data_IF_041339544581
#
_entry.id   IF_041339544581
#
_cell.length_a   1.000
_cell.length_b   1.000
_cell.length_c   1.000
_cell.angle_alpha   90.00
_cell.angle_beta   90.00
_cell.angle_gamma   90.00
#
_symmetry.space_group_name_H-M   'P 1'
#
loop_
_entity.id
_entity.type
_entity.pdbx_description
1 polymer ?
#
# COMPACT_ATOMS: atom_id res chain seq x y z
N UNK A 1 35.12 -30.73 -9.06
CA UNK A 1 33.27 -31.42 -9.84
C UNK A 1 32.43 -30.13 -8.83
N UNK A 2 31.52 -29.18 -9.38
CA UNK A 2 30.88 -28.73 -8.89
C UNK A 2 29.64 -29.25 -9.34
N UNK A 3 28.49 -29.34 -8.88
CA UNK A 3 27.23 -30.08 -9.41
C UNK A 3 26.45 -28.56 -9.81
N UNK A 4 25.98 -27.73 -10.95
CA UNK A 4 24.90 -26.89 -10.58
C UNK A 4 23.87 -28.07 -10.92
N UNK A 5 23.10 -27.10 -9.79
CA UNK A 5 21.72 -27.88 -9.51
C UNK A 5 20.50 -26.98 -10.10
N UNK A 6 20.30 -27.27 -11.39
CA UNK A 6 19.17 -27.00 -12.72
C UNK A 6 18.40 -26.88 -12.04
N UNK A 7 17.34 -26.18 -11.52
CA UNK A 7 15.84 -26.03 -10.86
C UNK A 7 14.70 -26.27 -12.24
N UNK A 8 14.64 -27.71 -12.26
CA UNK A 8 13.89 -28.16 -13.48
C UNK A 8 12.56 -27.63 -13.53
N UNK A 9 11.52 -26.80 -12.82
CA UNK A 9 10.43 -26.39 -12.64
C UNK A 9 10.45 -24.92 -13.66
N UNK A 10 11.74 -24.57 -13.95
CA UNK A 10 11.93 -23.12 -14.23
C UNK A 10 11.97 -22.96 -16.07
N UNK A 11 12.26 -24.33 -16.11
CA UNK A 11 12.44 -24.65 -18.15
C UNK A 11 11.36 -25.23 -18.59
N UNK A 12 10.21 -25.25 -17.95
CA UNK A 12 8.73 -25.45 -18.89
C UNK A 12 7.58 -24.27 -18.91
N UNK A 13 7.68 -23.69 -18.00
CA UNK A 13 7.07 -21.95 -18.03
C UNK A 13 7.62 -21.11 -19.65
N UNK A 14 8.36 -21.30 -20.07
CA UNK A 14 8.68 -20.45 -21.09
C UNK A 14 8.87 -21.50 -22.59
N UNK A 15 8.02 -22.70 -22.50
CA UNK A 15 8.07 -23.42 -23.48
C UNK A 15 8.08 -23.09 -25.13
N UNK A 16 9.28 -22.49 -25.42
CA UNK A 16 8.71 -21.54 -27.12
C UNK A 16 7.84 -23.29 -28.11
N UNK A 17 7.32 -22.38 -28.86
CA UNK A 17 6.76 -22.92 -30.09
C UNK A 17 7.39 -23.34 -30.95
N UNK A 18 7.68 -24.66 -31.99
CA UNK A 18 8.33 -25.28 -32.43
C UNK A 18 9.33 -23.95 -33.23
N UNK A 19 10.67 -23.77 -33.67
CA UNK A 19 11.54 -22.44 -34.29
C UNK A 19 11.11 -23.69 -36.22
N UNK A 20 10.82 -22.66 -37.34
CA UNK A 20 10.46 -22.71 -38.51
C UNK A 20 8.86 -22.86 -39.37
N UNK A 21 8.92 -22.95 -40.59
CA UNK A 21 7.77 -22.72 -41.16
C UNK A 21 6.73 -24.29 -40.59
N UNK A 22 6.01 -23.22 -39.60
CA UNK A 22 5.00 -24.13 -39.70
C UNK A 22 3.56 -23.34 -39.78
N UNK A 23 2.35 -24.63 -40.15
CA UNK A 23 1.65 -23.78 -40.47
C UNK A 23 0.81 -23.05 -39.50
N UNK A 24 0.97 -22.85 -38.18
CA UNK A 24 0.70 -21.93 -37.81
C UNK A 24 0.39 -20.10 -37.78
N UNK A 25 -0.64 -19.91 -37.52
CA UNK A 25 -0.98 -18.38 -37.85
C UNK A 25 -0.41 -17.55 -37.16
N UNK A 26 0.54 -16.54 -37.83
CA UNK A 26 0.63 -15.76 -37.30
C UNK A 26 0.38 -14.70 -35.92
N UNK A 27 -0.44 -14.56 -35.97
CA UNK A 27 -1.56 -14.59 -34.62
C UNK A 27 -1.85 -15.22 -33.51
N UNK A 28 -1.21 -16.69 -33.43
CA UNK A 28 -1.17 -17.69 -32.61
C UNK A 28 0.66 -17.07 -32.34
N UNK A 29 1.08 -17.02 -32.98
CA UNK A 29 2.56 -16.76 -32.70
C UNK A 29 2.76 -15.46 -31.61
N UNK A 30 1.92 -14.57 -32.40
CA UNK A 30 2.13 -13.57 -31.61
C UNK A 30 1.45 -13.50 -30.25
N UNK A 31 0.66 -14.04 -30.38
CA UNK A 31 -0.22 -14.51 -29.20
C UNK A 31 0.76 -14.87 -28.34
N UNK A 32 1.18 -16.42 -28.22
CA UNK A 32 2.25 -16.64 -27.47
C UNK A 32 3.36 -16.16 -27.17
N UNK A 33 3.89 -15.34 -27.93
CA UNK A 33 5.17 -14.43 -27.69
C UNK A 33 4.81 -13.02 -26.46
N UNK A 34 3.16 -12.74 -26.83
CA UNK A 34 2.67 -11.90 -26.20
C UNK A 34 2.50 -12.40 -24.13
N UNK A 35 2.14 -13.66 -24.24
CA UNK A 35 1.71 -14.61 -22.98
C UNK A 35 3.56 -14.52 -22.29
N UNK A 36 4.04 -14.93 -23.06
CA UNK A 36 5.67 -15.03 -22.24
C UNK A 36 6.74 -13.72 -22.43
N UNK A 37 6.01 -12.70 -22.96
CA UNK A 37 6.41 -11.36 -22.13
C UNK A 37 5.96 -10.75 -21.17
N UNK A 38 4.60 -10.98 -21.13
CA UNK A 38 3.75 -10.71 -19.55
C UNK A 38 3.89 -11.38 -18.54
N UNK A 39 4.24 -12.77 -18.44
CA UNK A 39 4.84 -13.62 -17.73
C UNK A 39 6.17 -13.20 -17.14
N UNK A 40 7.10 -13.17 -18.00
CA UNK A 40 8.18 -12.34 -18.15
C UNK A 40 8.70 -10.94 -17.30
N UNK A 41 7.54 -10.13 -17.64
CA UNK A 41 7.29 -9.28 -16.85
C UNK A 41 6.69 -9.08 -15.44
N UNK A 42 5.94 -9.98 -15.00
CA UNK A 42 5.16 -10.40 -13.72
C UNK A 42 6.65 -11.03 -13.26
N UNK A 43 7.73 -11.43 -12.97
CA UNK A 43 8.78 -12.53 -12.48
C UNK A 43 9.59 -11.45 -12.27
N UNK A 44 10.21 -10.37 -13.40
CA UNK A 44 11.01 -9.41 -13.13
C UNK A 44 10.97 -8.85 -12.07
N UNK A 45 9.18 -7.91 -12.22
CA UNK A 45 9.05 -6.78 -11.56
C UNK A 45 9.16 -7.68 -10.02
N UNK A 46 8.06 -9.01 -9.50
CA UNK A 46 8.21 -9.44 -8.58
C UNK A 46 9.83 -9.80 -8.16
N UNK A 47 10.64 -10.09 -8.37
CA UNK A 47 11.95 -10.16 -8.68
C UNK A 47 12.63 -9.29 -7.98
N UNK A 48 12.52 -8.06 -8.60
CA UNK A 48 13.90 -6.66 -8.65
C UNK A 48 13.11 -4.97 -8.74
N UNK A 49 11.90 -4.92 -8.83
CA UNK A 49 11.02 -3.89 -9.02
C UNK A 49 11.35 -3.75 -10.13
N UNK A 50 9.83 -2.98 -11.00
CA UNK A 50 9.87 -2.29 -12.16
C UNK A 50 10.96 -1.38 -12.81
N UNK A 51 11.62 -0.52 -11.82
CA UNK A 51 12.47 0.45 -12.48
C UNK A 51 14.14 -0.19 -13.00
N UNK A 52 13.93 -1.53 -11.94
CA UNK A 52 15.21 -2.53 -12.68
C UNK A 52 15.46 -3.30 -13.37
N UNK A 53 13.88 -3.13 -13.67
CA UNK A 53 13.68 -4.37 -15.04
C UNK A 53 14.02 -3.64 -16.58
N UNK A 54 14.85 -4.24 -17.50
CA UNK A 54 15.46 -3.99 -18.40
C UNK A 54 14.31 -4.77 -19.87
N UNK A 55 14.69 -4.05 -21.08
CA UNK A 55 14.14 -5.21 -22.42
C UNK A 55 14.65 -5.90 -23.01
N UNK A 56 16.52 -6.04 -22.63
CA UNK A 56 16.95 -6.91 -22.70
C UNK A 56 16.58 -8.68 -21.83
N UNK A 57 16.45 -7.53 -20.49
CA UNK A 57 16.29 -8.99 -19.45
C UNK A 57 14.62 -9.88 -19.72
N UNK A 58 13.74 -9.00 -20.03
CA UNK A 58 12.25 -9.54 -20.36
C UNK A 58 12.70 -10.17 -22.06
N UNK A 59 12.87 -9.96 -22.71
CA UNK A 59 13.34 -10.58 -24.20
C UNK A 59 14.29 -12.08 -23.97
N UNK A 60 15.28 -11.92 -23.19
CA UNK A 60 15.99 -12.88 -22.69
C UNK A 60 15.18 -13.76 -22.21
N UNK A 61 14.13 -13.70 -21.14
CA UNK A 61 13.47 -14.36 -20.39
C UNK A 61 12.11 -15.22 -20.50
N UNK A 62 12.01 -14.32 -21.43
CA UNK A 62 10.56 -15.00 -22.94
C UNK A 62 11.16 -15.41 -24.15
N UNK A 63 12.44 -15.20 -24.11
CA UNK A 63 13.09 -16.15 -25.30
C UNK A 63 12.05 -15.40 -26.66
N UNK A 64 12.46 -14.48 -26.70
CA UNK A 64 11.60 -13.60 -27.73
C UNK A 64 12.63 -12.41 -28.07
N UNK A 65 12.62 -12.04 -29.61
CA UNK A 65 14.18 -11.07 -30.12
C UNK A 65 13.61 -9.64 -29.49
N UNK A 66 15.00 -8.92 -30.16
CA UNK A 66 14.47 -7.70 -29.48
C UNK A 66 13.57 -6.31 -30.45
N UNK A 67 13.51 -7.08 -32.10
CA UNK A 67 12.70 -6.84 -32.90
C UNK A 67 11.61 -7.09 -32.49
N UNK A 68 11.37 -8.20 -32.32
CA UNK A 68 9.66 -8.90 -32.18
C UNK A 68 9.23 -7.85 -30.77
N UNK A 69 10.25 -7.98 -29.87
CA UNK A 69 9.52 -6.97 -28.36
C UNK A 69 8.97 -5.77 -28.67
N UNK A 70 9.82 -4.87 -29.85
CA UNK A 70 8.95 -3.65 -30.76
C UNK A 70 7.39 -3.77 -31.48
N UNK A 71 7.44 -4.57 -32.34
CA UNK A 71 6.98 -5.01 -33.47
C UNK A 71 5.57 -5.21 -32.21
N UNK A 72 5.33 -5.74 -30.93
CA UNK A 72 4.50 -6.05 -30.17
C UNK A 72 4.09 -4.93 -28.90
N UNK A 73 5.34 -4.44 -28.80
CA UNK A 73 5.04 -3.16 -27.78
C UNK A 73 5.68 -1.65 -28.23
N UNK A 74 5.50 -0.55 -27.86
CA UNK A 74 5.90 0.33 -27.85
C UNK A 74 7.35 0.54 -27.08
N UNK A 75 7.33 0.29 -25.33
CA UNK A 75 8.24 0.40 -24.25
C UNK A 75 8.22 -0.32 -23.49
N UNK A 76 8.72 -0.67 -22.43
CA UNK A 76 8.72 -1.12 -21.08
C UNK A 76 7.47 -1.09 -20.48
N UNK A 77 7.04 0.18 -20.22
CA UNK A 77 5.81 0.91 -20.05
C UNK A 77 4.41 -0.30 -20.77
N UNK A 78 4.35 0.15 -21.74
CA UNK A 78 3.20 -0.67 -22.53
C UNK A 78 3.39 -2.34 -22.44
N UNK A 79 4.29 -2.55 -22.38
CA UNK A 79 4.98 -4.13 -22.13
C UNK A 79 4.03 -4.46 -20.56
N UNK A 80 4.34 -3.61 -19.88
CA UNK A 80 3.83 -3.71 -17.91
C UNK A 80 2.42 -3.43 -18.09
N UNK A 81 1.90 -2.60 -19.22
CA UNK A 81 0.27 -2.05 -18.31
C UNK A 81 -0.47 -3.36 -19.27
N UNK A 82 0.19 -3.99 -20.39
CA UNK A 82 -0.73 -5.16 -21.12
C UNK A 82 -0.12 -6.04 -20.24
N UNK A 83 0.61 -6.44 -19.30
CA UNK A 83 0.78 -7.82 -18.61
C UNK A 83 -0.50 -7.55 -17.13
N UNK A 84 -0.26 -5.75 -17.03
CA UNK A 84 -1.44 -5.64 -15.36
C UNK A 84 -2.54 -5.50 -16.07
N UNK A 85 -3.24 -5.63 -17.62
CA UNK A 85 -4.73 -5.38 -17.95
C UNK A 85 -5.05 -6.83 -18.26
N UNK A 86 -4.18 -7.80 -18.03
CA UNK A 86 -4.32 -9.77 -18.50
C UNK A 86 -4.47 -9.91 -17.24
N UNK A 87 -3.92 -10.18 -15.94
CA UNK A 87 -4.19 -10.23 -15.17
C UNK A 87 -4.93 -9.79 -14.22
N UNK A 88 -5.07 -8.76 -14.76
CA UNK A 88 -6.99 -8.04 -13.76
C UNK A 88 -8.02 -8.70 -14.69
N UNK A 89 -8.02 -8.92 -15.82
CA UNK A 89 -9.08 -9.70 -16.87
C UNK A 89 -9.19 -11.23 -16.16
N UNK A 90 -8.12 -11.59 -15.98
CA UNK A 90 -8.26 -13.12 -15.33
C UNK A 90 -9.25 -13.41 -13.90
N UNK A 91 -8.26 -12.24 -13.38
CA UNK A 91 -8.99 -12.01 -11.38
C UNK A 91 -10.06 -11.80 -11.50
N UNK A 92 -10.68 -10.10 -12.55
CA UNK A 92 -11.57 -10.28 -12.73
C UNK A 92 -13.11 -11.34 -12.79
N UNK A 93 -12.76 -12.34 -14.21
CA UNK A 93 -13.60 -13.50 -14.09
C UNK A 93 -13.65 -14.42 -13.68
N UNK A 94 -12.51 -15.08 -12.62
CA UNK A 94 -12.27 -15.63 -11.86
C UNK A 94 -13.58 -15.07 -10.41
N UNK A 95 -13.26 -14.20 -10.19
CA UNK A 95 -14.25 -13.49 -9.29
C UNK A 95 -15.76 -13.60 -9.56
N UNK A 96 -15.82 -13.76 -11.11
CA UNK A 96 -16.79 -13.65 -11.45
C UNK A 96 -17.78 -14.72 -11.62
N UNK A 97 -17.06 -16.16 -11.72
CA UNK A 97 -17.38 -17.42 -11.53
C UNK A 97 -17.45 -17.79 -9.93
N UNK A 98 -16.66 -17.39 -9.46
CA UNK A 98 -17.34 -17.49 -8.34
C UNK A 98 -17.90 -16.80 -7.18
N UNK A 99 -18.61 -15.74 -7.84
CA UNK A 99 -19.72 -15.19 -7.83
C UNK A 99 -21.11 -16.42 -7.93
N UNK A 100 -21.08 -16.67 -8.82
CA UNK A 100 -22.14 -17.78 -9.80
C UNK A 100 -22.31 -18.91 -9.18
N UNK A 101 -20.78 -19.54 -8.38
CA UNK A 101 -21.13 -20.39 -8.25
C UNK A 101 -21.12 -20.80 -6.18
N UNK A 102 -20.84 -19.50 -5.81
CA UNK A 102 -21.06 -19.32 -4.09
C UNK A 102 -22.29 -19.45 -3.81
N UNK A 103 -22.59 -20.17 -2.28
CA UNK A 103 -23.77 -20.51 -1.82
C UNK A 103 -23.92 -18.79 -1.17
N UNK A 104 -25.10 -18.71 -0.84
CA UNK A 104 -25.90 -17.71 -0.12
C UNK A 104 -25.57 -17.44 0.73
N UNK A 105 -24.48 -15.95 1.18
CA UNK A 105 -24.10 -15.36 2.08
C UNK A 105 -22.83 -15.81 2.14
N UNK A 106 -21.83 -16.60 1.25
CA UNK A 106 -20.58 -16.86 1.06
C UNK A 106 -19.76 -16.42 0.04
N UNK A 107 -20.23 -15.65 -0.77
CA UNK A 107 -19.92 -15.13 -2.22
C UNK A 107 -18.22 -14.49 -1.79
N UNK A 108 -18.62 -13.40 -0.87
CA UNK A 108 -16.92 -13.15 -0.23
C UNK A 108 -15.52 -14.34 0.25
N UNK A 109 -16.19 -15.23 0.39
CA UNK A 109 -15.66 -16.47 1.13
C UNK A 109 -15.23 -17.33 -0.17
N UNK A 110 -15.80 -17.79 -1.07
CA UNK A 110 -15.84 -18.50 -2.30
C UNK A 110 -14.67 -17.29 -2.84
N UNK A 111 -14.45 -16.00 -3.17
CA UNK A 111 -14.29 -15.37 -4.04
C UNK A 111 -12.54 -15.02 -3.72
N UNK A 112 -12.74 -14.99 -1.96
CA UNK A 112 -11.06 -14.91 -1.53
C UNK A 112 -10.50 -16.27 -1.29
N UNK A 113 -11.30 -17.28 -1.86
CA UNK A 113 -10.46 -18.85 -2.04
C UNK A 113 -9.80 -18.69 -3.24
N UNK A 114 -10.77 -18.31 -4.45
CA UNK A 114 -10.53 -18.49 -5.57
C UNK A 114 -9.27 -17.63 -5.90
N UNK A 115 -9.17 -16.23 -4.85
CA UNK A 115 -7.84 -15.35 -5.42
C UNK A 115 -7.25 -16.60 -4.53
N UNK A 116 -7.20 -16.98 -3.48
CA UNK A 116 -5.71 -17.38 -2.42
C UNK A 116 -5.54 -18.36 -3.71
N UNK A 117 -6.03 -19.66 -4.61
CA UNK A 117 -5.39 -20.40 -5.22
C UNK A 117 -5.03 -20.00 -6.34
N UNK A 118 -5.25 -18.78 -7.04
CA UNK A 118 -4.27 -17.90 -7.68
C UNK A 118 -3.26 -17.76 -7.16
N UNK A 119 -3.15 -17.13 -6.13
CA UNK A 119 -2.06 -16.61 -5.68
C UNK A 119 -0.85 -17.70 -5.11
N UNK A 120 -1.40 -18.69 -4.88
CA UNK A 120 -0.34 -20.22 -4.57
C UNK A 120 -0.22 -20.27 -5.91
N UNK A 121 -0.76 -20.24 -7.15
CA UNK A 121 -0.48 -21.02 -8.70
C UNK A 121 0.26 -20.00 -9.02
N UNK A 122 -0.09 -19.00 -9.02
CA UNK A 122 0.40 -17.70 -9.80
C UNK A 122 1.12 -16.54 -9.36
N UNK A 123 2.01 -16.11 -8.22
CA UNK A 123 2.29 -15.41 -7.44
C UNK A 123 2.62 -14.43 -7.41
N UNK A 124 3.57 -14.00 -8.67
CA UNK A 124 4.39 -13.56 -9.38
C UNK A 124 3.54 -12.21 -10.10
N UNK A 125 1.95 -12.86 -10.57
CA UNK A 125 1.27 -12.44 -11.55
C UNK A 125 0.35 -12.01 -10.61
N UNK A 126 -0.19 -12.32 -9.56
CA UNK A 126 -0.70 -11.45 -8.18
C UNK A 126 0.22 -10.43 -7.58
N UNK A 127 1.21 -10.89 -7.58
CA UNK A 127 2.50 -9.90 -6.58
C UNK A 127 2.72 -8.81 -7.79
N UNK A 128 2.80 -8.89 -9.08
CA UNK A 128 2.11 -7.49 -10.24
C UNK A 128 1.17 -6.61 -10.15
N UNK A 129 0.36 -7.71 -9.92
CA UNK A 129 -1.35 -6.86 -9.79
C UNK A 129 -1.59 -6.19 -8.62
N UNK A 130 -1.24 -6.68 -7.45
CA UNK A 130 -1.33 -5.58 -6.27
C UNK A 130 -0.06 -4.47 -5.94
N UNK A 131 1.41 -5.06 -6.26
CA UNK A 131 2.12 -4.30 -6.07
C UNK A 131 3.17 -3.30 -7.15
N UNK A 132 3.12 -4.05 -8.19
CA UNK A 132 3.89 -3.83 -8.98
C UNK A 132 3.68 -2.64 -9.91
N UNK A 133 2.37 -2.14 -10.32
CA UNK A 133 1.99 -1.52 -10.92
C UNK A 133 2.23 0.43 -10.35
N UNK A 134 2.41 0.42 -8.75
CA UNK A 134 3.11 1.42 -8.36
C UNK A 134 4.53 1.97 -8.51
N UNK A 135 5.26 1.63 -9.15
CA UNK A 135 6.27 1.78 -9.52
C UNK A 135 6.77 2.77 -10.85
N UNK A 136 5.91 2.01 -11.91
CA UNK A 136 6.23 1.93 -13.20
C UNK A 136 5.62 3.65 -14.21
N UNK A 137 5.06 4.58 -12.73
CA UNK A 137 4.53 6.11 -13.50
C UNK A 137 3.47 5.94 -13.14
N UNK A 138 2.82 7.11 -14.03
CA UNK A 138 1.39 8.18 -13.49
C UNK A 138 0.41 7.29 -14.41
N UNK A 139 0.80 6.78 -15.61
CA UNK A 139 -0.20 5.82 -16.40
C UNK A 139 -0.73 4.94 -16.04
N UNK A 140 0.37 4.27 -14.99
CA UNK A 140 0.52 2.54 -14.37
C UNK A 140 -0.64 2.65 -13.00
N UNK A 141 -0.30 4.02 -12.48
CA UNK A 141 -0.95 3.98 -11.36
C UNK A 141 -2.35 4.72 -11.71
N UNK A 142 -2.74 5.10 -12.13
CA UNK A 142 -4.07 5.68 -13.17
C UNK A 142 -4.61 4.09 -13.52
N UNK A 143 -4.20 3.73 -14.09
CA UNK A 143 -4.39 2.05 -14.62
C UNK A 143 -4.51 1.50 -13.28
N UNK A 144 -4.03 0.91 -12.39
CA UNK A 144 -4.10 0.26 -11.39
C UNK A 144 -5.29 0.86 -10.01
N UNK A 145 -5.68 2.32 -10.37
CA UNK A 145 -6.63 2.38 -9.22
C UNK A 145 -8.16 2.33 -10.13
N UNK A 146 -7.96 2.64 -11.46
CA UNK A 146 -9.02 1.96 -12.40
C UNK A 146 -9.38 0.79 -11.68
N UNK A 147 -8.68 -0.34 -12.02
CA UNK A 147 -8.67 -1.56 -12.03
C UNK A 147 -8.87 -2.00 -10.74
N UNK A 148 -8.52 -1.66 -10.00
CA UNK A 148 -9.11 -1.85 -8.05
C UNK A 148 -10.69 -1.15 -7.41
N UNK A 149 -11.01 -0.10 -8.15
CA UNK A 149 -12.57 0.48 -7.98
C UNK A 149 -13.03 -0.54 -8.72
N UNK A 150 -12.76 -1.20 -9.75
CA UNK A 150 -13.73 -2.10 -10.56
C UNK A 150 -13.71 -3.42 -9.85
N UNK A 151 -12.60 -4.17 -9.45
CA UNK A 151 -12.47 -5.35 -8.68
C UNK A 151 -13.53 -4.91 -7.11
N UNK A 152 -13.03 -4.13 -6.31
CA UNK A 152 -13.77 -3.21 -5.15
C UNK A 152 -15.30 -2.96 -5.75
N UNK A 153 -16.07 -2.72 -6.10
CA UNK A 153 -17.40 -2.64 -7.14
C UNK A 153 -17.94 -4.23 -6.85
N UNK A 154 -17.20 -4.86 -7.44
CA UNK A 154 -17.49 -6.06 -7.90
C UNK A 154 -17.98 -7.26 -5.92
N UNK A 155 -16.74 -6.92 -5.36
CA UNK A 155 -16.60 -7.54 -4.11
C UNK A 155 -17.85 -6.97 -3.07
N UNK A 156 -17.98 -5.60 -3.33
CA UNK A 156 -19.31 -5.65 -3.11
C UNK A 156 -20.72 -5.91 -3.43
N UNK A 157 -20.58 -6.52 -4.53
CA UNK A 157 -21.80 -6.56 -4.83
C UNK A 157 -21.92 -8.41 -3.95
N UNK A 158 -20.86 -9.29 -4.07
CA UNK A 158 -20.90 -10.64 -3.47
C UNK A 158 -21.02 -10.50 -1.55
N UNK A 159 -21.29 -9.17 -1.15
CA UNK A 159 -21.60 -9.03 0.38
C UNK A 159 -22.95 -8.55 0.55
N UNK A 160 -23.51 -8.01 -0.49
CA UNK A 160 -25.51 -7.49 -0.33
C UNK A 160 -26.13 -8.63 -0.85
N UNK A 161 -25.28 -9.58 -1.27
CA UNK A 161 -26.20 -10.89 -1.42
C UNK A 161 -26.11 -12.09 -0.25
N UNK A 162 -25.81 -11.36 0.73
CA UNK A 162 -26.09 -12.18 2.11
C UNK A 162 -27.10 -12.38 2.48
N UNK A 163 -27.80 -13.58 2.51
CA UNK A 163 -29.69 -13.31 3.38
C UNK A 163 -29.92 -13.35 4.56
N UNK A 164 -28.76 -12.50 5.14
CA UNK A 164 -29.27 -12.09 6.64
C UNK A 164 -29.74 -11.05 6.97
N UNK A 165 -30.28 -10.36 5.79
CA UNK A 165 -31.23 -8.61 6.02
C UNK A 165 -32.80 -9.51 6.40
N UNK A 166 -33.38 -9.04 7.32
CA UNK A 166 -34.68 -8.84 7.95
C UNK A 166 -35.28 -7.76 7.06
N UNK A 167 -36.44 -8.40 6.58
CA UNK A 167 -37.08 -7.39 5.33
C UNK A 167 -37.24 -6.07 6.18
N UNK A 168 -36.28 -5.34 5.12
CA UNK A 168 -37.18 -3.68 5.05
C UNK A 168 -36.78 -3.06 3.87
N UNK A 169 -38.37 -3.02 3.06
CA UNK A 169 -38.94 -2.19 2.36
C UNK A 169 -37.91 -2.15 0.84
N UNK A 170 -38.55 -2.44 -0.20
CA UNK A 170 -38.50 -1.66 -1.13
C UNK A 170 -36.88 -0.36 -1.22
N UNK A 171 -36.47 -1.35 -2.26
CA UNK A 171 -35.14 -0.41 -2.86
C UNK A 171 -35.64 -0.34 -3.90
N UNK A 172 -35.96 0.94 -4.26
CA UNK A 172 -36.67 1.39 -5.84
C UNK A 172 -35.49 1.12 -6.75
N UNK A 173 -35.75 0.52 -7.91
CA UNK A 173 -34.50 0.59 -8.93
C UNK A 173 -34.29 1.45 -9.06
N UNK A 174 -33.00 2.64 -8.74
CA UNK A 174 -32.86 4.18 -8.90
C UNK A 174 -31.50 4.37 -8.39
N UNK A 175 -30.61 4.52 -8.94
CA UNK A 175 -29.17 4.89 -8.37
C UNK A 175 -28.48 4.11 -7.35
N UNK A 176 -27.45 3.17 -7.57
CA UNK A 176 -26.41 2.71 -7.06
C UNK A 176 -25.25 3.25 -6.82
N UNK A 177 -25.69 4.53 -5.80
CA UNK A 177 -24.52 5.68 -5.70
C UNK A 177 -24.75 4.91 -4.22
N UNK A 178 -23.26 4.81 -3.97
CA UNK A 178 -22.92 3.82 -2.28
C UNK A 178 -22.81 5.36 -1.81
N UNK A 179 -22.80 5.60 -0.29
CA UNK A 179 -22.93 6.73 0.35
C UNK A 179 -21.58 6.42 0.87
N UNK A 180 -20.99 7.52 0.68
CA UNK A 180 -19.56 8.08 0.76
C UNK A 180 -18.54 7.16 2.25
N UNK A 181 -19.39 6.98 3.37
CA UNK A 181 -19.15 6.36 4.26
C UNK A 181 -18.93 4.69 3.89
N UNK A 182 -20.04 4.21 3.34
CA UNK A 182 -19.78 2.86 2.94
C UNK A 182 -18.32 2.42 2.17
N UNK A 183 -18.57 3.17 1.01
CA UNK A 183 -17.35 3.66 -0.02
C UNK A 183 -15.92 3.39 0.88
N UNK A 184 -16.19 4.64 1.97
CA UNK A 184 -14.62 4.64 2.73
C UNK A 184 -14.63 3.30 3.57
N UNK A 185 -15.13 3.11 4.23
CA UNK A 185 -15.06 1.72 4.81
C UNK A 185 -15.08 0.42 4.19
N UNK A 186 -15.26 0.26 3.01
CA UNK A 186 -14.73 -0.55 1.78
C UNK A 186 -13.29 -0.45 1.36
N UNK A 187 -12.76 0.30 1.21
CA UNK A 187 -11.81 1.21 0.90
C UNK A 187 -10.93 0.52 2.13
N UNK A 188 -10.78 0.86 3.14
CA UNK A 188 -10.18 0.20 3.87
C UNK A 188 -10.12 -1.78 4.61
N UNK A 189 -11.05 -1.99 4.11
CA UNK A 189 -10.95 -3.82 4.49
C UNK A 189 -10.58 -4.27 3.14
N UNK A 190 -11.14 -3.91 1.83
CA UNK A 190 -10.63 -4.11 0.23
C UNK A 190 -8.44 -3.70 0.87
N UNK A 191 -8.52 -2.67 1.50
CA UNK A 191 -7.14 -2.47 1.27
C UNK A 191 -6.32 -3.29 2.34
N UNK A 192 -6.84 -3.92 3.49
CA UNK A 192 -6.51 -5.19 4.40
C UNK A 192 -6.46 -5.91 4.04
N UNK A 193 -7.35 -6.71 3.42
CA UNK A 193 -7.45 -7.90 2.70
C UNK A 193 -6.22 -7.69 1.58
N UNK A 194 -5.87 -7.14 0.38
CA UNK A 194 -5.20 -6.76 -0.06
C UNK A 194 -3.57 -6.71 0.94
N UNK A 195 -3.51 -6.05 1.58
CA UNK A 195 -1.93 -5.81 2.43
C UNK A 195 -1.46 -7.24 2.99
N UNK A 196 -2.27 -7.88 3.21
CA UNK A 196 -2.19 -9.13 4.11
C UNK A 196 -1.54 -10.22 2.97
N UNK A 197 -2.52 -10.12 1.95
CA UNK A 197 -2.21 -11.19 0.82
C UNK A 197 -0.61 -10.72 0.27
N UNK A 198 -0.18 -9.21 0.26
CA UNK A 198 0.82 -8.83 -0.81
C UNK A 198 1.58 -9.25 0.62
N UNK A 199 1.69 -9.37 1.65
CA UNK A 199 2.91 -9.29 2.72
C UNK A 199 3.11 -11.12 3.00
N UNK A 200 1.94 -11.73 2.54
CA UNK A 200 2.56 -13.47 2.38
C UNK A 200 3.10 -14.08 1.08
N UNK A 201 2.85 -12.97 0.16
CA UNK A 201 3.54 -13.52 -1.27
C UNK A 201 5.03 -12.96 -1.14
N UNK A 202 5.02 -11.80 -0.42
CA UNK A 202 6.68 -11.18 -0.33
C UNK A 202 7.57 -12.43 0.48
N UNK A 203 6.48 -12.65 1.71
CA UNK A 203 7.43 -13.29 2.72
C UNK A 203 7.87 -14.75 1.87
N UNK A 204 7.26 -15.40 0.61
CA UNK A 204 7.48 -16.46 0.00
C UNK A 204 7.15 -17.51 0.75
N UNK A 205 6.25 -17.55 2.23
CA UNK A 205 4.88 -18.50 2.64
C UNK A 205 3.77 -19.16 1.71
N UNK A 206 3.98 -19.30 0.16
CA UNK A 206 2.22 -20.09 0.14
C UNK A 206 1.75 -21.20 0.83
N UNK A 207 2.36 -21.84 1.96
CA UNK A 207 2.03 -22.42 2.80
C UNK A 207 0.36 -21.40 3.61
N UNK A 208 0.65 -20.86 3.79
CA UNK A 208 0.01 -19.50 4.65
C UNK A 208 -1.39 -19.00 3.96
N UNK A 209 -1.19 -19.21 2.33
CA UNK A 209 -2.34 -18.66 1.82
C UNK A 209 -3.81 -19.27 1.82
N UNK A 210 -3.56 -20.58 2.35
CA UNK A 210 -4.98 -21.54 2.04
C UNK A 210 -5.77 -21.36 3.24
N UNK A 211 -4.85 -20.66 4.71
CA UNK A 211 -5.82 -20.31 5.97
C UNK A 211 -6.33 -18.94 5.69
N UNK A 212 -5.48 -18.02 5.12
CA UNK A 212 -6.26 -16.53 4.44
C UNK A 212 -7.52 -16.28 4.41
N UNK A 213 -8.66 -17.39 3.39
CA UNK A 213 -9.55 -17.04 3.00
C UNK A 213 -10.58 -17.03 4.38
N UNK A 214 -10.91 -17.84 5.35
CA UNK A 214 -11.61 -18.22 6.49
C UNK A 214 -10.98 -16.67 7.05
N UNK A 215 -9.91 -16.40 7.56
CA UNK A 215 -9.55 -15.20 9.01
C UNK A 215 -9.86 -13.98 7.78
N UNK A 216 -9.66 -13.37 6.92
CA UNK A 216 -9.98 -12.56 5.54
C UNK A 216 -11.65 -11.88 5.67
N UNK A 217 -12.29 -13.57 5.54
CA UNK A 217 -13.91 -13.28 5.56
C UNK A 217 -14.27 -13.17 6.71
N UNK A 218 -13.69 -13.48 8.14
CA UNK A 218 -14.11 -13.37 9.30
C UNK A 218 -13.59 -12.18 10.03
N UNK A 219 -13.00 -11.91 9.76
CA UNK A 219 -12.60 -10.12 10.04
C UNK A 219 -13.73 -9.32 9.29
N UNK A 220 -13.53 -9.60 7.70
CA UNK A 220 -14.45 -8.63 7.08
C UNK A 220 -15.64 -8.39 8.11
N UNK A 221 -16.23 -9.79 8.05
CA UNK A 221 -17.52 -9.81 8.53
C UNK A 221 -17.49 -8.69 10.28
N UNK A 222 -16.58 -8.69 10.39
CA UNK A 222 -16.29 -7.53 12.19
C UNK A 222 -17.36 -6.62 11.71
N UNK A 223 -17.72 -5.77 10.37
CA UNK A 223 -17.73 -4.79 10.06
C UNK A 223 -19.18 -4.81 9.63
N UNK A 224 -19.74 -4.25 9.76
CA UNK A 224 -21.35 -3.70 9.26
C UNK A 224 -21.23 -3.30 8.15
N UNK A 225 -21.63 -3.09 6.76
CA UNK A 225 -21.99 -2.39 5.53
C UNK A 225 -22.05 -1.19 6.05
N UNK A 226 -23.03 -0.67 6.83
CA UNK A 226 -22.95 0.81 6.85
C UNK A 226 -22.48 1.14 8.12
N UNK A 227 -21.60 1.84 8.27
CA UNK A 227 -20.84 2.58 9.26
C UNK A 227 -21.88 3.34 10.42
N UNK A 228 -21.96 3.14 11.76
CA UNK A 228 -22.33 4.07 12.75
C UNK A 228 -22.28 5.64 12.07
N UNK A 229 -23.51 6.44 12.18
CA UNK A 229 -23.67 7.93 11.96
C UNK A 229 -22.49 8.80 13.26
N UNK A 230 -21.94 9.26 12.43
CA UNK A 230 -20.82 10.10 12.92
C UNK A 230 -19.44 9.53 12.88
N UNK A 231 -18.93 8.75 12.10
CA UNK A 231 -18.03 8.43 11.90
C UNK A 231 -17.30 8.87 10.49
N UNK A 232 -18.52 9.15 9.88
CA UNK A 232 -17.87 9.75 8.52
C UNK A 232 -17.29 11.11 8.73
N UNK A 233 -15.68 11.17 7.59
CA UNK A 233 -15.16 12.71 7.30
C UNK A 233 -16.20 13.65 7.47
N UNK A 234 -15.76 14.59 8.11
CA UNK A 234 -17.02 15.85 7.95
C UNK A 234 -17.13 16.13 6.97
N UNK A 235 -18.18 16.58 6.25
CA UNK A 235 -19.40 17.31 5.02
C UNK A 235 -18.66 18.78 4.91
N UNK A 236 -19.31 19.68 6.04
CA UNK A 236 -19.13 20.74 6.19
C UNK A 236 -18.38 21.37 6.13
N UNK A 237 -17.87 22.67 5.54
CA UNK A 237 -16.87 23.19 5.51
C UNK A 237 -16.16 24.06 7.09
N UNK A 238 -17.12 24.36 7.60
CA UNK A 238 -17.17 24.45 9.00
C UNK A 238 -16.90 23.51 10.20
N UNK A 239 -17.08 22.23 10.05
CA UNK A 239 -17.09 21.14 10.46
C UNK A 239 -15.34 20.57 10.19
N UNK A 240 -14.95 20.70 9.04
CA UNK A 240 -13.59 20.76 8.32
C UNK A 240 -12.46 21.86 9.18
N UNK A 241 -13.01 22.63 9.14
CA UNK A 241 -11.86 23.84 9.77
C UNK A 241 -11.51 23.56 11.27
N UNK A 242 -12.72 22.99 12.04
CA UNK A 242 -12.85 22.92 13.60
C UNK A 242 -11.83 21.76 13.36
N UNK A 243 -11.85 20.46 13.10
CA UNK A 243 -11.35 19.60 12.77
C UNK A 243 -9.93 19.72 12.80
N UNK A 244 -9.26 20.39 11.20
CA UNK A 244 -8.39 20.87 11.34
C UNK A 244 -7.20 21.85 12.19
N UNK A 245 -8.32 22.73 12.83
CA UNK A 245 -7.78 23.88 13.62
C UNK A 245 -7.00 23.30 15.14
N UNK A 246 -7.26 22.01 15.40
CA UNK A 246 -6.90 21.39 16.98
C UNK A 246 -5.34 21.40 16.93
N UNK A 247 -4.76 22.13 17.60
CA UNK A 247 -3.21 22.63 18.04
C UNK A 247 -2.56 22.42 17.10
N UNK A 248 -0.90 22.29 17.86
CA UNK A 248 0.32 22.72 17.15
C UNK A 248 0.50 20.65 17.26
N UNK A 249 0.27 20.35 16.03
CA UNK A 249 0.76 19.13 15.93
C UNK A 249 2.47 18.48 16.03
N UNK A 250 3.09 17.75 16.67
CA UNK A 250 4.44 17.42 16.89
C UNK A 250 5.01 17.32 15.11
N UNK A 251 5.95 17.90 15.27
CA UNK A 251 7.07 17.82 14.02
C UNK A 251 8.00 16.49 14.26
N UNK A 252 8.36 16.03 12.99
CA UNK A 252 9.66 15.07 13.25
C UNK A 252 10.90 15.92 14.17
N UNK A 253 11.84 15.29 14.76
CA UNK A 253 12.23 16.19 15.44
C UNK A 253 13.55 16.65 14.90
N UNK A 254 14.37 17.12 14.66
CA UNK A 254 15.50 18.21 14.03
C UNK A 254 16.06 18.28 14.53
N UNK A 255 17.75 18.44 14.58
CA UNK A 255 18.56 19.41 15.70
C UNK A 255 19.02 20.91 15.14
N UNK A 256 18.38 21.37 14.11
CA UNK A 256 18.34 22.34 13.80
C UNK A 256 16.90 23.14 12.83
N UNK A 257 16.65 24.48 12.72
CA UNK A 257 15.38 24.50 12.48
C UNK A 257 15.41 24.67 10.75
N UNK A 258 14.14 23.96 9.97
CA UNK A 258 14.42 22.88 8.55
C UNK A 258 15.03 23.73 7.53
N UNK A 259 16.03 24.25 6.57
CA UNK A 259 16.26 25.04 5.91
C UNK A 259 17.42 26.15 6.11
N UNK A 260 17.58 26.27 7.55
CA UNK A 260 19.03 26.95 8.50
C UNK A 260 19.96 26.96 7.97
N UNK A 261 20.53 27.69 7.42
CA UNK A 261 21.81 27.67 6.28
C UNK A 261 22.97 28.06 7.85
N UNK A 262 24.03 27.03 8.36
CA UNK A 262 25.13 27.28 9.21
C UNK A 262 26.22 28.64 8.21
N UNK A 263 26.48 29.28 9.51
CA UNK A 263 27.25 30.30 8.59
C UNK A 263 28.30 30.12 7.80
N UNK A 264 28.60 30.70 7.11
CA UNK A 264 29.65 30.55 6.27
C UNK A 264 31.11 31.16 6.67
N UNK A 265 32.27 30.56 6.84
CA UNK A 265 33.52 30.44 7.04
C UNK A 265 33.31 29.95 8.19
N UNK A 266 34.95 30.81 8.67
CA UNK A 266 35.28 29.99 10.27
C UNK A 266 34.44 30.02 11.15
N UNK A 267 33.91 28.99 11.75
CA UNK A 267 32.88 29.47 13.02
C UNK A 267 33.15 28.30 14.11
N UNK A 268 32.58 28.34 15.20
CA UNK A 268 33.00 27.45 16.75
C UNK A 268 32.30 26.18 16.26
N UNK A 269 31.51 25.99 15.26
CA UNK A 269 30.74 24.84 15.67
C UNK A 269 31.69 23.46 15.10
N UNK A 270 31.29 22.57 16.18
CA UNK A 270 32.42 21.15 15.90
C UNK A 270 32.02 20.51 14.63
N UNK A 271 32.58 19.88 13.63
CA UNK A 271 33.08 19.51 12.51
C UNK A 271 31.83 18.35 12.82
N UNK A 272 31.19 17.70 13.72
CA UNK A 272 30.51 16.43 13.82
C UNK A 272 28.80 17.15 14.01
N UNK A 273 28.78 18.82 14.46
CA UNK A 273 27.23 19.24 14.46
C UNK A 273 27.48 19.44 12.92
N UNK A 274 28.16 20.18 12.65
CA UNK A 274 28.18 20.77 10.90
C UNK A 274 27.87 19.52 10.07
N UNK A 275 27.75 18.07 10.40
CA UNK A 275 27.97 16.86 9.11
C UNK A 275 26.25 16.49 9.84
N UNK A 276 26.01 16.65 10.92
CA UNK A 276 24.90 16.08 11.30
C UNK A 276 24.00 17.25 10.77
N UNK A 277 23.70 18.38 10.76
CA UNK A 277 23.42 19.67 10.16
C UNK A 277 22.99 19.59 8.28
N UNK A 278 24.17 19.18 7.91
CA UNK A 278 24.39 18.93 6.63
C UNK A 278 23.56 17.31 6.03
N UNK A 279 23.68 17.02 6.63
CA UNK A 279 22.94 15.35 6.72
C UNK A 279 21.35 15.40 6.97
N UNK A 280 20.77 16.12 7.80
CA UNK A 280 19.42 16.67 8.10
C UNK A 280 19.02 17.48 7.06
N UNK A 281 20.06 18.76 6.58
CA UNK A 281 19.39 19.23 5.23
C UNK A 281 19.32 18.62 3.83
N UNK A 282 20.06 17.37 3.53
CA UNK A 282 19.81 16.60 3.00
C UNK A 282 18.89 15.54 2.86
N UNK A 283 18.54 15.41 3.90
CA UNK A 283 16.71 14.65 4.27
C UNK A 283 15.65 15.32 3.90
N UNK A 284 15.60 16.67 4.27
CA UNK A 284 14.59 17.31 4.10
C UNK A 284 14.61 17.65 2.79
N UNK A 285 15.83 17.88 2.25
CA UNK A 285 15.86 18.27 0.74
C UNK A 285 15.23 16.88 -0.06
N UNK A 286 15.95 15.86 -0.06
CA UNK A 286 15.37 14.22 -0.26
C UNK A 286 13.55 14.28 -0.25
N UNK A 287 13.15 14.60 0.75
CA UNK A 287 12.02 14.80 1.14
C UNK A 287 11.05 15.53 -0.28
N UNK A 288 11.31 16.38 0.24
CA UNK A 288 11.11 18.12 -0.59
C UNK A 288 11.28 17.67 -2.28
N UNK A 289 12.23 17.47 -2.83
CA UNK A 289 12.36 16.91 -4.04
C UNK A 289 11.95 15.84 -4.54
N UNK A 290 11.65 14.69 -3.85
CA UNK A 290 10.67 13.32 -3.50
C UNK A 290 9.42 13.75 -4.04
N UNK A 291 8.98 14.69 -3.19
CA UNK A 291 7.23 15.17 -3.00
C UNK A 291 6.92 15.83 -4.63
N UNK A 292 7.98 16.83 -4.99
CA UNK A 292 7.52 17.41 -6.13
C UNK A 292 8.19 16.74 -7.66
N UNK A 293 9.20 15.87 -7.76
CA UNK A 293 9.58 15.18 -8.69
C UNK A 293 9.25 13.80 -9.06
N UNK A 294 8.85 12.85 -7.98
CA UNK A 294 8.88 11.52 -7.99
C UNK A 294 9.93 11.00 -7.75
N UNK A 295 9.92 9.92 -7.04
CA UNK A 295 11.27 9.01 -7.06
C UNK A 295 12.01 9.01 -8.37
N UNK A 296 11.28 8.36 -9.13
CA UNK A 296 11.87 8.06 -10.83
C UNK A 296 12.46 9.50 -11.58
N UNK A 297 11.47 10.63 -11.02
CA UNK A 297 12.96 11.93 -11.01
C UNK A 297 13.30 12.54 -10.51
N UNK A 298 13.55 11.88 -9.05
CA UNK A 298 15.02 12.39 -8.18
C UNK A 298 16.07 12.74 -8.58
N UNK A 299 16.55 13.13 -8.32
CA UNK A 299 18.45 13.49 -9.26
C UNK A 299 19.45 14.15 -8.46
N UNK A 300 20.25 13.75 -7.72
CA UNK A 300 21.38 14.42 -6.80
C UNK A 300 21.56 15.83 -7.40
N UNK A 301 21.49 16.19 -8.09
CA UNK A 301 22.11 17.86 -8.63
C UNK A 301 20.31 18.84 -7.92
N UNK A 302 19.28 18.31 -8.23
CA UNK A 302 18.26 19.10 -7.14
C UNK A 302 18.15 18.87 -5.44
N UNK A 303 18.78 17.50 -4.76
CA UNK A 303 18.78 17.34 -3.80
C UNK A 303 19.72 18.52 -3.41
N UNK A 304 20.99 18.45 -4.22
CA UNK A 304 22.00 19.07 -3.46
C UNK A 304 21.97 20.49 -3.64
N UNK A 305 21.41 20.95 -4.39
CA UNK A 305 20.59 22.32 -4.72
C UNK A 305 19.79 22.91 -3.19
N UNK A 306 18.83 22.24 -3.33
CA UNK A 306 17.56 22.32 -2.06
C UNK A 306 18.17 22.09 -0.53
N UNK A 307 19.26 21.64 -0.71
CA UNK A 307 20.33 21.47 0.34
C UNK A 307 21.47 22.51 0.47
N UNK A 308 21.48 22.97 -0.12
CA UNK A 308 22.34 24.43 -0.48
C UNK A 308 24.09 23.57 -0.21
N UNK A 309 24.13 22.13 -0.78
CA UNK A 309 25.44 21.94 -0.51
C UNK A 309 26.01 21.55 -1.90
N UNK A 310 27.71 20.96 -1.95
CA UNK A 310 28.02 20.90 -2.89
C UNK A 310 27.73 19.13 -3.40
N UNK A 311 27.92 18.91 -4.45
CA UNK A 311 27.86 17.53 -5.14
C UNK A 311 28.99 15.99 -4.18
N UNK A 312 29.66 16.89 -4.18
CA UNK A 312 31.20 16.36 -3.26
C UNK A 312 30.44 16.17 -2.11
N UNK A 313 29.70 16.72 -1.09
CA UNK A 313 28.95 16.62 0.24
C UNK A 313 28.45 15.18 0.32
N UNK A 314 26.89 15.65 -1.04
CA UNK A 314 26.26 14.94 -0.82
C UNK A 314 26.69 13.23 -1.02
N UNK A 315 27.67 13.20 -1.78
CA UNK A 315 28.68 11.54 -1.64
C UNK A 315 29.51 11.62 -0.69
N UNK A 316 30.27 12.74 0.19
CA UNK A 316 29.99 12.19 1.55
C UNK A 316 29.62 11.77 2.64
N UNK A 317 28.19 11.80 2.84
CA UNK A 317 26.81 11.46 3.47
C UNK A 317 26.52 10.31 2.76
N UNK A 318 26.09 9.97 1.57
CA UNK A 318 25.20 9.21 0.56
C UNK A 318 26.23 8.57 -0.36
N UNK A 319 26.16 7.05 -0.75
CA UNK A 319 26.83 6.49 -1.45
C UNK A 319 25.96 6.86 -3.08
N UNK A 320 24.51 6.94 -2.92
CA UNK A 320 23.62 7.22 -3.86
C UNK A 320 22.09 7.62 -3.93
N UNK A 321 21.47 8.01 -4.79
CA UNK A 321 20.00 8.51 -4.30
C UNK A 321 19.39 7.80 -3.16
N UNK A 322 19.85 6.24 -3.86
CA UNK A 322 18.67 5.68 -2.89
C UNK A 322 19.21 5.71 -1.24
N UNK A 323 20.32 5.60 -1.68
CA UNK A 323 20.70 5.65 0.10
C UNK A 323 19.88 6.50 1.30
N UNK A 324 20.09 7.81 -0.04
CA UNK A 324 19.50 9.15 0.48
C UNK A 324 17.94 9.03 0.86
N UNK A 325 17.69 8.18 -0.15
CA UNK A 325 15.96 8.15 0.27
C UNK A 325 15.67 7.00 1.21
N UNK A 326 16.35 5.98 1.43
CA UNK A 326 15.99 4.73 2.54
C UNK A 326 16.36 5.67 3.44
N UNK A 327 17.26 6.46 3.78
CA UNK A 327 17.54 7.19 5.43
C UNK A 327 16.67 8.32 5.55
N UNK A 328 16.02 9.14 4.88
CA UNK A 328 14.84 9.80 5.04
C UNK A 328 13.66 9.07 4.88
N UNK A 329 13.14 8.21 4.48
CA UNK A 329 11.95 7.62 4.77
C UNK A 329 12.26 6.29 6.19
N UNK A 330 13.69 6.12 6.84
CA UNK A 330 13.64 5.73 8.21
C UNK A 330 13.21 6.68 8.86
N UNK A 331 13.69 8.15 8.58
CA UNK A 331 13.76 9.18 9.43
C UNK A 331 12.16 10.12 9.74
N UNK A 332 11.26 9.28 8.37
CA UNK A 332 10.07 9.90 8.33
C UNK A 332 9.23 8.70 9.35
N UNK A 333 9.31 7.41 9.04
CA UNK A 333 8.96 6.13 9.76
C UNK A 333 9.10 6.40 11.64
N UNK A 334 10.74 6.61 11.54
CA UNK A 334 10.78 6.56 13.34
C UNK A 334 10.39 8.20 14.08
N UNK A 335 9.86 8.67 13.07
CA UNK A 335 9.36 10.01 13.64
C UNK A 335 7.79 9.83 13.99
N UNK A 336 7.52 9.24 13.05
CA UNK A 336 5.76 8.68 12.93
C UNK A 336 5.31 8.12 14.33
N UNK A 337 6.27 7.20 14.22
CA UNK A 337 6.27 5.78 15.19
C UNK A 337 6.48 5.99 16.92
N UNK A 338 7.56 7.30 16.71
CA UNK A 338 8.03 7.66 18.09
C UNK A 338 7.00 8.34 18.68
N UNK A 339 6.05 9.62 17.53
CA UNK A 339 4.80 10.55 18.18
C UNK A 339 3.79 9.68 18.19
N UNK A 340 3.47 8.38 17.67
CA UNK A 340 2.78 7.54 18.14
C UNK A 340 2.40 6.70 19.34
N UNK A 341 4.03 6.30 19.75
CA UNK A 341 3.92 5.70 20.99
C UNK A 341 4.41 7.11 21.96
N UNK A 342 4.70 7.42 22.15
CA UNK A 342 4.81 8.72 23.37
C UNK A 342 3.08 9.44 23.35
N UNK A 343 2.19 9.37 22.38
CA UNK A 343 0.94 9.70 22.57
C UNK A 343 0.12 8.70 23.00
N UNK A 344 0.57 7.10 22.64
CA UNK A 344 -0.49 6.18 23.39
C UNK A 344 0.32 5.71 24.68
N UNK A 345 1.35 5.84 25.28
CA UNK A 345 1.91 5.22 26.89
C UNK A 345 1.48 6.98 27.69
N UNK A 346 1.93 7.98 27.02
CA UNK A 346 0.89 9.14 27.59
C UNK A 346 -0.86 9.14 28.22
N UNK A 347 -1.10 8.10 27.83
CA UNK A 347 -2.66 7.82 28.24
C UNK A 347 -3.05 6.97 29.37
N UNK A 348 -3.36 7.74 30.10
CA UNK A 348 -3.43 7.37 31.75
C UNK A 348 -5.14 6.71 31.61
N UNK A 349 -5.55 6.28 30.71
CA UNK A 349 -6.87 5.89 30.01
C UNK A 349 -6.72 4.11 29.32
N UNK A 350 -8.00 4.07 29.11
CA UNK A 350 -8.10 2.93 28.51
C UNK A 350 -7.84 2.52 27.37
N UNK A 351 -7.03 1.05 27.00
CA UNK A 351 -6.08 0.98 25.53
C UNK A 351 -7.12 1.45 24.43
N UNK A 352 -8.64 1.45 24.53
CA UNK A 352 -9.27 2.24 22.96
C UNK A 352 -8.72 3.66 22.70
N UNK A 353 -8.36 4.37 24.15
CA UNK A 353 -8.41 5.93 23.86
C UNK A 353 -6.92 6.25 23.97
N UNK A 354 -5.82 5.28 23.95
CA UNK A 354 -4.66 4.84 23.92
C UNK A 354 -4.58 4.79 22.49
N UNK A 355 -5.30 3.55 21.57
CA UNK A 355 -4.97 3.69 20.35
C UNK A 355 -5.79 4.89 19.62
N UNK A 356 -7.12 5.77 20.00
CA UNK A 356 -7.52 6.50 19.47
C UNK A 356 -6.45 7.85 19.11
N UNK A 357 -5.36 8.50 20.32
CA UNK A 357 -4.64 9.09 20.45
C UNK A 357 -3.36 9.35 19.94
N UNK A 358 -3.14 7.84 19.47
CA UNK A 358 -2.08 7.30 18.72
C UNK A 358 -2.43 7.53 17.22
N UNK A 359 -3.50 7.61 16.74
CA UNK A 359 -4.18 7.32 15.59
C UNK A 359 -4.00 8.94 15.36
N UNK A 360 -4.99 9.77 16.30
CA UNK A 360 -4.92 11.06 16.33
C UNK A 360 -3.30 11.74 15.96
N UNK A 361 -2.51 11.73 16.60
CA UNK A 361 -1.13 11.92 16.43
C UNK A 361 -0.66 11.36 15.20
N UNK A 362 -0.70 10.55 14.64
CA UNK A 362 -0.26 10.04 13.24
C UNK A 362 -0.63 10.71 12.24
N UNK A 363 -1.80 10.85 12.19
CA UNK A 363 -2.33 11.50 10.80
C UNK A 363 -1.89 13.04 10.88
N UNK A 364 -1.96 13.85 12.34
CA UNK A 364 -1.43 14.95 12.81
C UNK A 364 0.22 15.20 12.29
N UNK A 365 0.99 14.57 12.75
CA UNK A 365 2.22 14.52 12.17
C UNK A 365 2.64 14.30 10.52
N UNK A 366 1.56 13.35 9.61
CA UNK A 366 1.74 13.58 8.55
C UNK A 366 1.02 14.28 8.10
N UNK A 367 0.35 15.22 8.11
CA UNK A 367 -0.42 16.38 7.77
C UNK A 367 0.77 17.73 8.06
N UNK A 368 1.54 17.55 8.76
CA UNK A 368 2.29 18.73 8.99
C UNK A 368 3.72 18.41 8.56
N UNK A 369 4.17 17.56 7.77
CA UNK A 369 5.16 16.91 6.94
C UNK A 369 4.60 16.20 5.75
N UNK A 370 4.21 17.10 5.11
CA UNK A 370 3.58 16.42 3.65
C UNK A 370 4.78 15.73 2.62
N UNK A 371 6.11 16.47 2.79
CA UNK A 371 6.97 16.06 1.88
C UNK A 371 7.28 14.41 2.52
N UNK A 372 7.56 14.10 3.70
CA UNK A 372 7.38 13.09 4.30
C UNK A 372 7.06 11.88 4.11
N UNK A 373 5.17 12.79 4.77
CA UNK A 373 4.16 11.57 4.26
C UNK A 373 4.62 11.11 2.70
N UNK A 374 4.46 12.17 1.68
CA UNK A 374 4.31 11.46 0.09
C UNK A 374 5.70 10.34 0.25
N UNK A 375 6.90 10.97 0.94
CA UNK A 375 7.47 10.36 0.36
C UNK A 375 7.15 8.53 0.59
N UNK A 376 7.16 8.40 1.90
CA UNK A 376 6.92 7.12 2.87
C UNK A 376 5.66 6.69 2.47
N UNK A 377 4.44 7.36 1.98
CA UNK A 377 2.93 6.52 1.77
C UNK A 377 3.08 6.60 0.35
N UNK A 378 3.40 7.07 -0.98
CA UNK A 378 3.78 7.39 -1.89
C UNK A 378 4.74 6.87 -2.90
N UNK A 379 5.83 7.21 -2.80
CA UNK A 379 6.80 7.05 -3.56
C UNK A 379 7.80 6.01 -2.99
N UNK A 380 7.75 5.29 -1.88
CA UNK A 380 8.41 4.02 -1.24
C UNK A 380 8.34 2.95 -2.43
N UNK A 381 7.04 3.06 -2.97
CA UNK A 381 6.82 1.65 -4.04
C UNK A 381 7.45 1.76 -4.89
N UNK A 382 7.98 2.83 -5.75
CA UNK A 382 8.88 3.26 -6.68
C UNK A 382 10.25 3.04 -6.20
N UNK A 383 10.68 3.26 -5.32
CA UNK A 383 12.26 2.73 -4.68
C UNK A 383 13.07 1.90 -4.71
N UNK A 384 11.88 0.45 -4.91
CA UNK A 384 12.76 -0.90 -4.95
C UNK A 384 11.93 -1.34 -3.71
N UNK A 385 12.77 -2.97 -3.71
CA UNK A 385 12.84 -3.75 -2.05
C UNK A 385 13.01 -3.12 -1.16
N UNK A 386 13.96 -2.79 -0.89
CA UNK A 386 14.46 -2.50 0.26
C UNK A 386 13.70 -1.12 0.91
N UNK A 387 12.92 -0.24 0.30
CA UNK A 387 11.81 0.66 0.72
C UNK A 387 10.46 -0.07 1.07
N UNK A 388 10.04 -1.12 0.25
CA UNK A 388 9.32 -2.36 0.73
C UNK A 388 9.50 -2.62 2.01
N UNK A 389 10.66 -3.07 2.12
CA UNK A 389 10.90 -3.94 3.66
C UNK A 389 10.97 -2.96 4.88
N UNK A 390 11.19 -1.61 4.88
CA UNK A 390 11.12 -1.01 5.55
C UNK A 390 9.52 -0.26 5.75
N UNK A 391 8.64 -0.14 4.84
CA UNK A 391 7.05 -0.18 4.97
C UNK A 391 6.26 -1.22 6.02
N UNK A 392 6.92 -2.99 4.72
CA UNK A 392 6.29 -3.87 6.44
C UNK A 392 6.62 -3.18 7.50
N UNK A 393 8.30 -3.32 8.08
CA UNK A 393 8.25 -2.92 9.22
C UNK A 393 7.69 -2.19 10.06
N UNK A 394 7.70 -1.01 9.47
CA UNK A 394 6.41 0.09 10.16
C UNK A 394 5.46 -0.80 10.28
N UNK A 395 4.65 -1.03 9.45
CA UNK A 395 3.11 -1.75 9.47
C UNK A 395 3.15 -2.73 11.38
N UNK A 396 4.27 -3.61 10.96
CA UNK A 396 4.40 -4.50 11.89
C UNK A 396 4.39 -3.63 13.22
N UNK A 397 4.65 -2.68 13.30
CA UNK A 397 5.38 -1.76 14.33
C UNK A 397 4.17 -1.16 14.84
N UNK A 398 3.24 -0.76 14.03
CA UNK A 398 2.14 -0.04 13.88
C UNK A 398 0.84 -1.04 14.31
N UNK A 399 0.94 -2.58 13.93
CA UNK A 399 0.47 -3.70 13.98
C UNK A 399 0.60 -3.96 16.20
N UNK A 400 1.37 -4.06 16.00
CA UNK A 400 1.60 -3.64 18.10
C UNK A 400 0.93 -3.22 18.38
N UNK A 401 0.20 -1.56 18.51
CA UNK A 401 -0.63 -0.94 19.38
C UNK A 401 -2.08 -1.87 19.61
N UNK A 402 -2.33 -2.80 18.65
CA UNK A 402 -3.62 -3.18 18.77
C UNK A 402 -3.78 -4.73 19.02
N UNK A 403 -2.06 -5.22 19.57
CA UNK A 403 -2.06 -6.21 20.47
C UNK A 403 -3.04 -6.71 21.60
N UNK A 404 -2.55 -5.32 22.44
CA UNK A 404 -3.35 -5.67 23.69
C UNK A 404 -5.01 -6.04 23.36
N UNK A 405 -5.40 -5.48 22.34
CA UNK A 405 -7.48 -5.54 21.67
C UNK A 405 -7.23 -7.46 21.64
N UNK A 406 -6.39 -8.45 21.28
CA UNK A 406 -6.90 -9.17 21.94
C UNK A 406 -7.45 -10.26 22.75
N UNK A 407 -6.49 -9.72 24.02
CA UNK A 407 -7.04 -9.93 25.58
C UNK A 407 -8.59 -9.75 25.72
N UNK A 408 -8.54 -8.06 25.57
CA UNK A 408 -9.85 -7.42 25.95
C UNK A 408 -10.38 -7.84 25.24
N UNK A 409 -10.62 -8.42 24.00
CA UNK A 409 -11.61 -9.51 22.96
C UNK A 409 -12.15 -10.33 23.76
N UNK A 410 -11.45 -11.25 24.01
CA UNK A 410 -11.55 -12.25 24.73
C UNK A 410 -12.08 -12.40 26.04
N UNK A 411 -11.84 -11.42 26.87
CA UNK A 411 -12.82 -11.10 27.65
C UNK A 411 -14.06 -10.40 27.59
N UNK A 412 -14.13 -10.30 26.46
CA UNK A 412 -15.56 -9.66 25.89
C UNK A 412 -16.43 -10.90 25.16
N UNK A 413 -15.71 -11.97 25.38
CA UNK A 413 -16.21 -13.18 24.50
C UNK A 413 -16.48 -13.07 22.84
N UNK A 414 -15.50 -12.48 22.14
CA UNK A 414 -14.91 -12.03 20.90
C UNK A 414 -14.04 -12.91 20.28
N UNK A 415 -13.60 -13.24 19.38
CA UNK A 415 -13.04 -13.72 18.85
C UNK A 415 -12.22 -12.94 17.27
N UNK A 416 -11.44 -12.20 17.38
CA UNK A 416 -10.79 -11.80 16.30
C UNK A 416 -9.54 -12.45 15.62
N UNK A 417 -9.93 -12.82 14.37
CA UNK A 417 -8.93 -13.65 13.73
C UNK A 417 -7.32 -13.16 13.78
N UNK A 418 -6.45 -14.31 13.79
CA UNK A 418 -4.78 -13.67 13.85
C UNK A 418 -4.69 -12.63 13.45
N UNK A 419 -4.94 -12.49 12.19
CA UNK A 419 -4.82 -11.40 11.08
C UNK A 419 -5.07 -10.16 11.19
N UNK A 420 -6.43 -9.68 12.15
CA UNK A 420 -7.23 -8.46 12.62
C UNK A 420 -5.95 -7.10 12.50
N UNK A 421 -4.99 -7.11 13.22
CA UNK A 421 -4.55 -6.21 13.11
C UNK A 421 -3.23 -5.68 12.64
N UNK A 422 -2.92 -6.52 11.20
CA UNK A 422 -2.14 -6.81 9.96
C UNK A 422 -3.32 -6.06 9.06
N UNK A 423 -4.31 -6.46 9.03
CA UNK A 423 -5.85 -6.60 8.01
C UNK A 423 -6.19 -4.67 8.58
N UNK A 424 -6.16 -4.36 9.75
CA UNK A 424 -6.50 -3.29 10.10
C UNK A 424 -5.55 -1.70 9.70
N UNK A 425 -4.18 -1.86 10.04
CA UNK A 425 -3.10 -1.27 9.62
C UNK A 425 -2.47 -1.16 8.04
N UNK A 426 -3.29 -2.42 7.67
CA UNK A 426 -3.09 -2.42 5.91
C UNK A 426 -4.18 -1.74 5.19
N UNK A 427 -6.06 -1.98 5.94
CA UNK A 427 -6.42 -1.18 5.23
C UNK A 427 -6.39 0.53 5.90
N UNK A 428 -5.87 1.19 6.79
CA UNK A 428 -6.03 2.27 6.96
C UNK A 428 -4.61 2.82 6.42
N UNK A 429 -3.40 1.97 6.12
CA UNK A 429 -2.28 2.47 5.09
C UNK A 429 -3.13 2.91 3.87
N UNK A 430 -3.73 1.96 3.59
CA UNK A 430 -4.30 2.31 1.53
C UNK A 430 -5.31 3.59 1.83
N UNK A 431 -5.78 3.79 3.05
CA UNK A 431 -6.97 4.91 2.93
C UNK A 431 -5.44 6.22 3.16
N UNK A 432 -4.97 6.60 3.73
CA UNK A 432 -3.74 7.31 4.06
C UNK A 432 -2.97 7.47 2.70
N UNK A 433 -2.71 6.36 2.27
CA UNK A 433 -1.76 6.40 0.57
C UNK A 433 -3.01 7.09 -0.59
N UNK A 434 -4.40 7.03 -0.52
CA UNK A 434 -4.91 7.22 -1.05
C UNK A 434 -5.38 9.00 -1.30
N UNK A 435 -5.07 9.61 0.05
CA UNK A 435 -5.59 11.07 0.47
C UNK A 435 -3.76 11.94 0.28
N UNK A 436 -2.96 11.41 0.70
CA UNK A 436 -1.77 11.63 0.03
C UNK A 436 -1.61 11.27 -1.15
N UNK A 437 -1.54 10.52 -2.00
CA UNK A 437 -1.72 10.69 -3.18
C UNK A 437 -2.09 11.17 -4.11
N UNK A 438 -3.83 11.51 -3.51
CA UNK A 438 -4.72 13.08 -4.28
C UNK A 438 -4.11 14.23 -3.74
N UNK A 439 -2.80 14.49 -3.50
CA UNK A 439 -2.70 15.86 -2.50
C UNK A 439 -3.25 16.38 -1.36
N UNK A 440 -3.97 15.46 -0.14
CA UNK A 440 -4.95 15.72 0.47
C UNK A 440 -4.36 15.59 1.63
N UNK A 441 -2.91 15.60 1.78
CA UNK A 441 -2.32 15.47 3.08
C UNK A 441 -2.78 15.96 4.78
N UNK A 442 -3.22 17.78 4.16
CA UNK A 442 -3.39 18.32 5.05
C UNK A 442 -5.39 18.03 5.84
N UNK A 443 -5.91 17.26 4.99
CA UNK A 443 -7.07 17.07 5.24
C UNK A 443 -6.97 15.46 6.09
N UNK A 444 -5.58 14.73 6.78
CA UNK A 444 -5.67 13.34 7.62
C UNK A 444 -6.28 13.46 8.65
N UNK A 445 -6.43 14.39 9.37
CA UNK A 445 -6.94 14.27 10.48
C UNK A 445 -8.33 14.49 10.37
N UNK A 446 -8.81 14.36 9.52
CA UNK A 446 -10.60 14.11 9.17
C UNK A 446 -10.64 12.80 9.06
N UNK A 447 -10.00 11.59 9.02
CA UNK A 447 -9.80 10.50 8.83
C UNK A 447 -10.08 9.93 9.88
N UNK A 448 -9.57 10.07 11.08
CA UNK A 448 -9.28 9.83 12.66
C UNK A 448 -10.83 8.56 13.00
N UNK A 449 -11.99 9.84 13.09
CA UNK A 449 -12.96 8.96 13.20
C UNK A 449 -13.04 7.34 12.43
N UNK A 450 -13.17 7.99 11.42
CA UNK A 450 -13.05 6.17 10.35
C UNK A 450 -11.97 5.24 10.71
N UNK A 451 -10.53 5.68 10.61
CA UNK A 451 -9.84 4.77 11.23
C UNK A 451 -9.35 4.55 12.59
N UNK A 452 -10.22 5.14 14.07
CA UNK A 452 -10.01 5.02 14.87
C UNK A 452 -11.51 3.68 14.93
N UNK A 453 -12.32 4.04 14.32
CA UNK A 453 -13.63 2.34 14.36
C UNK A 453 -13.02 1.48 13.32
N UNK A 454 -12.37 1.70 13.14
CA UNK A 454 -11.96 0.53 11.90
C UNK A 454 -10.48 -0.42 12.90
N UNK A 455 -10.19 0.19 13.45
CA UNK A 455 -8.90 0.42 14.66
C UNK A 455 -9.46 -0.97 15.71
N UNK A 456 -10.50 -0.72 16.38
CA UNK A 456 -11.31 -1.12 17.76
C UNK A 456 -12.22 -1.98 16.92
N UNK A 457 -12.70 -2.33 15.71
CA UNK A 457 -14.31 -3.16 15.82
C UNK A 457 -14.02 -4.39 15.99
N UNK A 458 -12.79 -4.85 15.09
CA UNK A 458 -12.70 -6.48 15.54
C UNK A 458 -12.72 -7.40 16.83
N UNK A 459 -12.26 -5.78 18.03
CA UNK A 459 -11.81 -6.06 19.32
C UNK A 459 -12.71 -5.46 20.07
N UNK A 460 -13.97 -4.89 20.05
CA UNK A 460 -14.71 -4.06 20.75
C UNK A 460 -16.10 -4.38 20.51
N UNK A 461 -16.26 -4.68 18.89
CA UNK A 461 -17.76 -4.92 18.17
C UNK A 461 -17.87 -3.23 17.87
N UNK A 462 -18.40 -3.27 16.51
CA UNK A 462 -18.90 -1.96 16.27
C UNK A 462 -19.08 -1.27 16.68
N UNK A 463 -20.36 -1.39 17.98
CA UNK A 463 -21.10 -0.30 18.92
C UNK A 463 -20.29 0.38 19.76
N UNK A 464 -19.02 -0.38 20.37
CA UNK A 464 -18.33 0.09 21.15
C UNK A 464 -17.07 0.94 20.84
N UNK A 465 -16.38 0.60 19.01
CA UNK A 465 -15.70 1.44 18.61
C UNK A 465 -16.30 2.44 18.12
N UNK A 466 -17.80 2.63 17.85
CA UNK A 466 -17.71 3.99 17.03
C UNK A 466 -18.12 4.68 18.42
N UNK A 467 -18.26 4.49 19.75
CA UNK A 467 -18.50 5.29 21.14
C UNK A 467 -16.70 5.89 21.14
N UNK A 468 -16.25 5.31 20.72
CA UNK A 468 -14.81 5.94 21.38
C UNK A 468 -14.42 6.57 19.89
N UNK A 469 -14.48 6.27 18.72
CA UNK A 469 -14.28 6.66 17.72
C UNK A 469 -14.87 8.53 17.47
N UNK A 470 -15.71 8.79 18.16
CA UNK A 470 -16.90 10.05 18.27
C UNK A 470 -16.22 11.19 19.08
N UNK A 471 -15.61 10.23 20.13
CA UNK A 471 -14.88 10.90 21.08
C UNK A 471 -14.15 11.94 20.91
N UNK A 472 -13.78 13.52 20.92
CA UNK A 472 -12.78 14.05 20.73
C UNK A 472 -11.49 13.98 21.58
N UNK A 473 -10.25 13.93 21.09
CA UNK A 473 -9.17 13.53 21.63
C UNK A 473 -8.88 14.61 23.09
N UNK A 474 -8.57 14.59 24.42
CA UNK A 474 -8.58 15.18 25.08
C UNK A 474 -7.01 15.86 25.42
#
# INVERSE_FOLDING_TARGET
>A
MTEDGENPEAGDRYKRLPAGLHGIAAEVVARDQRERLCEAMAELVAQRGYTAVRVSDLTALAGVSRPTFYELYQDKEDCLLAAYDEIAARVTEMLAAAEREAPPGEGLHTALEAFADIAGSHPDQVSLLVLGALGAGPDARVRREQTLRALNRRILRLQDSSPSGSQSSQRTRGSTRMRAGEQLTMTILLGGIREVIATRLRGGDGTGLSLLPAELSAWASSYPLTPPKGIEAPTSAAERRSALALGSAPSFPRTATPGERLPSGRHDLSARFVALNQRERILDAVAEATAADGYTGLAIPAIARRAHISHQTFYEHFPSKQDAFLAAMRVGIAGALRTSSEAFSATDGSWPEAVARAVHTFLRALAVEPAYARLGMVEAMAAGPAALDLRDEAMRNFAAFLQPGYQLAEEAGLEPPAIAAEAVVGGAWQTVHLEVAAGRERELPLLAPLLIYTALTPFLGAKDAARHARRKPR
#
